data_IF_996963657254
#
_entry.id   IF_996963657254
#
_cell.length_a   1.000
_cell.length_b   1.000
_cell.length_c   1.000
_cell.angle_alpha   90.00
_cell.angle_beta   90.00
_cell.angle_gamma   90.00
#
_symmetry.space_group_name_H-M   'P 1'
#
loop_
_entity.id
_entity.type
_entity.pdbx_description
1 polymer ?
#
# COMPACT_ATOMS: atom_id res chain seq x y z
N UNK A 1 -23.82 3.67 0.60
CA UNK A 1 -22.37 3.49 1.64
C UNK A 1 -22.01 5.20 1.63
N UNK A 2 -22.09 5.83 2.87
CA UNK A 2 -21.85 7.50 3.17
C UNK A 2 -20.75 7.75 2.97
N UNK A 3 -20.43 8.64 1.87
CA UNK A 3 -19.32 9.48 1.97
C UNK A 3 -18.23 9.73 3.06
N UNK A 4 -18.80 10.06 4.13
CA UNK A 4 -18.28 9.91 5.78
C UNK A 4 -17.53 8.56 5.53
N UNK A 5 -18.30 7.62 5.23
CA UNK A 5 -17.17 6.14 5.99
C UNK A 5 -16.40 6.08 4.66
N UNK A 6 -15.78 6.62 4.04
CA UNK A 6 -14.77 7.04 3.20
C UNK A 6 -14.21 7.81 3.48
N UNK A 7 -14.26 8.75 3.98
CA UNK A 7 -13.28 10.15 4.27
C UNK A 7 -12.72 9.48 5.96
N UNK A 8 -13.72 8.69 6.71
CA UNK A 8 -12.95 8.39 7.98
C UNK A 8 -12.05 7.24 7.84
N UNK A 9 -12.18 6.28 6.72
CA UNK A 9 -10.78 5.32 6.63
C UNK A 9 -9.39 6.22 6.34
N UNK A 10 -9.72 7.51 5.08
CA UNK A 10 -8.63 8.26 4.32
C UNK A 10 -8.35 9.01 5.78
N UNK A 11 -8.98 9.41 7.12
CA UNK A 11 -8.37 10.35 7.22
C UNK A 11 -7.39 9.38 8.49
N UNK A 12 -8.43 8.12 9.36
CA UNK A 12 -7.27 7.35 9.74
C UNK A 12 -6.43 6.62 9.19
N UNK A 13 -6.11 6.77 8.20
CA UNK A 13 -4.73 6.15 7.21
C UNK A 13 -3.60 7.28 7.12
N UNK A 14 -3.88 8.53 7.67
CA UNK A 14 -3.10 9.92 6.80
C UNK A 14 -2.70 10.04 8.63
N UNK A 15 -2.93 9.93 9.68
CA UNK A 15 -3.03 10.12 11.21
C UNK A 15 -1.73 9.45 11.69
N UNK A 16 -1.43 7.87 11.46
CA UNK A 16 -0.35 7.07 12.18
C UNK A 16 1.03 6.89 11.17
N UNK A 17 2.15 7.66 12.04
CA UNK A 17 3.53 6.56 11.28
C UNK A 17 3.57 5.21 10.81
N UNK A 18 2.97 4.20 11.94
CA UNK A 18 2.79 3.09 11.84
C UNK A 18 1.67 2.46 10.76
N UNK A 19 0.79 3.06 10.62
CA UNK A 19 -0.05 3.30 9.93
C UNK A 19 0.25 3.08 8.03
N UNK A 20 1.57 4.24 8.16
CA UNK A 20 2.04 4.08 6.67
C UNK A 20 2.51 2.78 6.31
N UNK A 21 3.19 1.74 7.35
CA UNK A 21 3.81 0.58 7.59
C UNK A 21 2.27 -0.44 6.71
N UNK A 22 1.29 -0.12 7.47
CA UNK A 22 0.33 -1.38 7.19
C UNK A 22 -0.16 -1.07 6.28
N UNK A 23 -0.33 0.52 5.43
CA UNK A 23 -1.13 0.99 4.50
C UNK A 23 -0.52 0.58 3.07
N UNK A 24 0.85 0.15 3.14
CA UNK A 24 1.70 -0.35 2.30
C UNK A 24 1.12 -2.09 2.30
N UNK A 25 1.54 -2.67 3.09
CA UNK A 25 1.09 -4.05 2.91
C UNK A 25 -0.68 -4.22 2.74
N UNK A 26 -1.53 -3.67 3.15
CA UNK A 26 -3.26 -3.28 2.99
C UNK A 26 -2.94 -3.16 1.54
N UNK A 27 -2.10 -1.78 0.99
CA UNK A 27 -2.23 -1.66 -0.57
C UNK A 27 -1.71 -2.78 -1.29
N UNK A 28 -0.59 -3.38 -0.89
CA UNK A 28 -0.12 -5.11 -1.70
C UNK A 28 -1.39 -5.90 -2.06
N UNK A 29 -2.19 -6.31 -0.71
CA UNK A 29 -2.97 -6.90 -0.44
C UNK A 29 -4.10 -6.72 -1.59
N UNK A 30 -4.83 -5.57 -1.43
CA UNK A 30 -6.02 -5.16 -2.14
C UNK A 30 -5.30 -5.00 -3.76
N UNK A 31 -4.27 -5.15 -4.35
CA UNK A 31 -3.87 -5.03 -5.58
C UNK A 31 -3.46 -6.14 -6.17
N UNK A 32 -3.26 -7.20 -5.13
CA UNK A 32 -3.53 -8.64 -5.62
C UNK A 32 -4.77 -9.42 -5.53
N UNK A 33 -5.71 -8.42 -4.43
CA UNK A 33 -7.34 -9.01 -4.91
C UNK A 33 -7.53 -8.56 -6.34
N UNK A 34 -7.27 -6.94 -7.18
CA UNK A 34 -7.43 -7.00 -7.90
C UNK A 34 -7.34 -7.35 -9.42
N UNK A 35 -5.92 -7.86 -9.01
CA UNK A 35 -5.09 -8.74 -10.30
C UNK A 35 -5.72 -9.91 -10.08
N UNK A 36 -5.99 -10.75 -8.94
CA UNK A 36 -7.03 -12.08 -9.00
C UNK A 36 -8.05 -11.86 -9.66
N UNK A 37 -8.95 -10.75 -9.75
CA UNK A 37 -10.36 -10.52 -9.97
C UNK A 37 -9.75 -10.34 -11.82
N UNK A 38 -8.91 -9.74 -12.16
CA UNK A 38 -8.44 -9.46 -13.77
C UNK A 38 -8.16 -10.77 -14.24
N UNK A 39 -7.29 -11.44 -13.21
CA UNK A 39 -7.45 -12.94 -14.14
C UNK A 39 -8.20 -14.03 -14.15
N UNK A 40 -9.38 -13.36 -13.37
CA UNK A 40 -10.23 -14.58 -12.97
C UNK A 40 -11.45 -14.59 -14.26
N UNK A 41 -11.56 -12.71 -14.64
CA UNK A 41 -12.21 -12.12 -15.61
C UNK A 41 -11.58 -12.67 -16.95
N UNK A 42 -9.96 -12.81 -17.19
CA UNK A 42 -9.19 -13.23 -18.34
C UNK A 42 -9.70 -15.24 -18.67
N UNK A 43 -9.66 -15.21 -17.71
CA UNK A 43 -10.02 -17.04 -17.30
C UNK A 43 -11.39 -17.36 -17.47
N UNK A 44 -12.53 -16.52 -17.13
CA UNK A 44 -14.09 -16.61 -17.87
C UNK A 44 -14.06 -16.15 -19.15
N UNK A 45 -13.72 -14.92 -20.07
CA UNK A 45 -13.40 -15.09 -20.85
C UNK A 45 -13.06 -15.69 -21.70
N UNK A 46 -11.72 -16.42 -22.18
CA UNK A 46 -10.94 -17.72 -22.06
C UNK A 46 -12.04 -18.89 -22.19
N UNK A 47 -12.74 -18.92 -21.11
CA UNK A 47 -14.12 -20.35 -21.42
C UNK A 47 -15.14 -19.99 -21.88
N UNK A 48 -15.40 -18.63 -22.12
CA UNK A 48 -16.49 -18.36 -23.36
C UNK A 48 -16.85 -18.24 -24.47
N UNK A 49 -14.92 -18.31 -24.85
CA UNK A 49 -14.89 -18.10 -26.51
C UNK A 49 -14.58 -17.06 -26.71
N UNK A 50 -14.24 -15.78 -25.82
CA UNK A 50 -13.97 -14.12 -26.39
C UNK A 50 -12.63 -14.26 -27.48
N UNK A 51 -12.28 -13.19 -28.22
CA UNK A 51 -11.53 -13.06 -29.05
C UNK A 51 -10.35 -13.22 -27.89
N UNK A 52 -9.11 -13.30 -28.33
CA UNK A 52 -8.43 -13.75 -27.95
C UNK A 52 -6.84 -12.32 -27.43
N UNK A 53 -7.42 -11.29 -28.20
CA UNK A 53 -6.64 -10.03 -27.74
C UNK A 53 -7.50 -9.06 -26.49
N UNK A 54 -9.03 -9.79 -26.01
CA UNK A 54 -9.37 -8.90 -25.15
C UNK A 54 -9.01 -10.09 -23.98
N UNK A 55 -8.51 -11.16 -23.72
CA UNK A 55 -8.20 -12.01 -22.70
C UNK A 55 -6.85 -11.79 -22.67
N UNK A 56 -5.99 -11.24 -23.51
CA UNK A 56 -4.92 -10.56 -23.60
C UNK A 56 -4.64 -9.02 -22.74
N UNK A 57 -5.48 -8.66 -22.59
CA UNK A 57 -5.64 -6.87 -22.19
C UNK A 57 -5.86 -7.24 -20.46
N UNK A 58 -6.66 -8.25 -20.73
CA UNK A 58 -7.00 -8.36 -19.24
C UNK A 58 -5.91 -9.24 -18.44
N UNK A 59 -5.36 -10.01 -19.01
CA UNK A 59 -4.00 -10.39 -18.26
C UNK A 59 -3.24 -9.33 -18.03
N UNK A 60 -2.47 -8.70 -19.00
CA UNK A 60 -1.92 -7.74 -18.87
C UNK A 60 -2.67 -6.47 -18.31
N UNK A 61 -3.80 -6.39 -18.11
CA UNK A 61 -4.32 -5.62 -16.84
C UNK A 61 -4.02 -6.14 -15.48
N UNK A 62 -4.42 -7.76 -15.31
CA UNK A 62 -3.73 -8.28 -13.76
C UNK A 62 -2.09 -8.00 -13.44
N UNK A 63 -1.73 -8.21 -14.63
CA UNK A 63 0.19 -8.35 -13.86
C UNK A 63 0.43 -6.38 -14.31
N UNK A 64 -0.74 -5.70 -14.47
CA UNK A 64 -0.15 -4.47 -14.30
C UNK A 64 -0.32 -3.85 -13.19
N UNK A 65 -1.95 -4.25 -12.59
CA UNK A 65 -2.28 -3.75 -11.16
C UNK A 65 -1.21 -4.64 -10.25
N UNK A 66 -0.98 -5.92 -10.37
CA UNK A 66 -0.10 -6.62 -9.60
C UNK A 66 1.61 -5.84 -9.01
N UNK A 67 2.09 -5.13 -10.64
CA UNK A 67 3.36 -4.71 -9.79
C UNK A 67 3.31 -3.62 -9.77
N UNK A 68 2.06 -2.65 -9.54
CA UNK A 68 2.00 -1.14 -8.99
C UNK A 68 1.73 -1.45 -8.17
N UNK A 69 0.67 -2.44 -7.24
CA UNK A 69 0.70 -2.63 -5.87
C UNK A 69 1.97 -2.96 -5.25
N UNK A 70 2.75 -4.01 -5.81
CA UNK A 70 4.24 -4.46 -5.07
C UNK A 70 5.01 -2.78 -5.14
N UNK A 71 5.35 -2.30 -6.04
CA UNK A 71 5.85 -0.78 -6.06
C UNK A 71 5.80 0.49 -5.02
N UNK A 72 4.23 0.38 -5.38
CA UNK A 72 3.51 1.50 -4.71
C UNK A 72 3.85 1.09 -2.91
N UNK A 73 3.08 -0.28 -2.28
CA UNK A 73 3.64 -1.05 -1.34
C UNK A 73 4.70 -0.73 -0.60
N UNK A 74 6.30 -1.24 -1.62
CA UNK A 74 7.28 -1.10 -0.78
C UNK A 74 7.66 0.05 -0.47
N UNK A 75 7.10 0.77 -1.51
CA UNK A 75 7.74 2.40 -1.58
C UNK A 75 7.25 3.37 -0.36
N UNK A 76 6.09 3.24 -0.16
CA UNK A 76 5.58 3.25 1.58
C UNK A 76 6.14 2.61 2.65
N UNK A 77 6.44 1.13 2.47
CA UNK A 77 6.94 0.76 3.68
C UNK A 77 8.07 1.29 3.95
N UNK A 78 9.16 1.65 2.56
CA UNK A 78 10.69 2.26 2.81
C UNK A 78 10.31 3.74 3.30
N UNK A 79 9.55 4.60 2.77
CA UNK A 79 9.40 5.69 3.71
C UNK A 79 8.98 5.98 4.92
N UNK A 80 8.15 4.95 5.26
CA UNK A 80 8.01 4.74 6.40
C UNK A 80 8.98 4.33 7.90
N UNK A 81 9.64 3.41 7.11
CA UNK A 81 11.20 3.06 8.07
C UNK A 81 12.46 4.17 8.57
N UNK A 82 12.05 5.36 7.04
CA UNK A 82 12.30 6.42 7.35
C UNK A 82 12.45 7.30 8.19
N UNK A 83 11.16 6.81 8.08
CA UNK A 83 10.29 8.15 8.98
C UNK A 83 10.62 7.82 10.75
N UNK A 84 10.47 7.03 10.91
CA UNK A 84 10.49 6.30 11.96
C UNK A 84 12.17 6.41 12.63
N UNK A 85 13.35 5.73 11.87
CA UNK A 85 14.77 6.09 12.21
C UNK A 85 15.11 7.09 12.32
N UNK A 86 14.50 8.59 11.71
CA UNK A 86 14.58 9.81 11.79
C UNK A 86 13.96 10.30 13.42
N UNK A 87 12.77 9.70 13.65
CA UNK A 87 12.33 9.91 15.05
C UNK A 87 13.07 9.32 16.11
N UNK A 88 13.42 8.35 15.90
CA UNK A 88 14.19 7.69 16.94
C UNK A 88 15.69 8.16 16.99
N UNK A 89 16.33 8.82 15.98
CA UNK A 89 17.53 9.36 16.14
C UNK A 89 17.50 10.90 17.43
N UNK A 90 15.90 11.54 17.00
CA UNK A 90 15.91 12.71 17.25
C UNK A 90 15.73 13.04 18.67
N UNK A 91 14.62 11.55 19.42
CA UNK A 91 14.49 11.31 20.37
C UNK A 91 15.34 11.12 21.16
N UNK A 92 17.18 10.22 21.08
CA UNK A 92 18.21 10.14 21.36
C UNK A 92 19.14 11.38 21.64
N UNK A 93 19.08 12.23 20.97
CA UNK A 93 19.03 14.02 20.81
C UNK A 93 18.79 14.87 21.96
N UNK A 94 17.18 14.46 22.42
CA UNK A 94 16.58 15.39 23.31
C UNK A 94 17.45 14.80 24.53
N UNK A 95 17.08 13.31 24.72
CA UNK A 95 16.97 12.69 26.28
C UNK A 95 18.42 12.87 26.49
N UNK A 96 19.82 12.58 25.44
CA UNK A 96 20.83 13.33 25.94
C UNK A 96 21.25 14.87 26.47
N UNK A 97 20.79 15.75 25.70
CA UNK A 97 20.73 16.99 26.01
C UNK A 97 20.10 17.41 27.24
N UNK A 98 19.13 16.60 27.62
CA UNK A 98 18.37 16.34 28.69
C UNK A 98 19.25 16.03 30.51
N UNK A 99 19.71 14.63 29.69
CA UNK A 99 20.91 14.61 30.94
C UNK A 99 22.04 15.44 31.36
N UNK A 100 22.46 16.33 29.91
CA UNK A 100 23.01 17.10 30.18
C UNK A 100 22.65 18.46 31.07
N UNK A 101 21.64 18.82 31.27
CA UNK A 101 20.98 20.16 31.41
C UNK A 101 20.29 19.62 33.05
N UNK A 102 20.21 18.59 33.23
CA UNK A 102 20.12 18.08 34.73
C UNK A 102 21.09 17.54 35.73
N UNK A 103 22.50 17.80 35.20
CA UNK A 103 24.14 18.02 35.72
C UNK A 103 24.46 19.13 35.99
#
# INVERSE_FOLDING_TARGET
>A
MSIVIKLIIVALAAVFPKFKKGYGVFLIILMTFVSLFGFSAAYLDHSFGEPAWIVRNEILFGIGTSVIGWVVGLALIRQAKRHEAMMEANLDEYERKRDTEDT
#
